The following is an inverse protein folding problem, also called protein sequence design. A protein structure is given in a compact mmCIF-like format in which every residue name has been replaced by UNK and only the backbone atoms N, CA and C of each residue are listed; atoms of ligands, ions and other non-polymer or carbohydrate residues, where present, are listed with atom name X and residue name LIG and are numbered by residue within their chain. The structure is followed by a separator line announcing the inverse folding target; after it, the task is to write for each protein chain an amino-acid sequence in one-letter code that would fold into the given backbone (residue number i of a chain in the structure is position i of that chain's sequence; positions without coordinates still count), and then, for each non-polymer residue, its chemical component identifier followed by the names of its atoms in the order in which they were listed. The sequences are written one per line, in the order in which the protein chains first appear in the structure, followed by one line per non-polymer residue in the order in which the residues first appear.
data_IF_336647521791
#
_entry.id   IF_336647521791
#
_cell.length_a   1.000
_cell.length_b   1.000
_cell.length_c   1.000
_cell.angle_alpha   90.00
_cell.angle_beta   90.00
_cell.angle_gamma   90.00
#
_symmetry.space_group_name_H-M   'P 1'
#
loop_
_entity.id
_entity.type
_entity.pdbx_description
1 polymer ?
#
# COMPACT_ATOMS: atom_id res chain seq x y z
N UNK A 1 -33.78 -4.37 16.64
CA UNK A 1 -33.40 -3.27 15.61
C UNK A 1 -31.69 -3.18 15.46
N UNK A 2 -31.27 -4.18 14.80
CA UNK A 2 -30.09 -3.38 14.35
C UNK A 2 -30.02 -2.41 13.24
N UNK A 3 -29.05 -1.25 14.12
CA UNK A 3 -28.37 -0.41 13.40
C UNK A 3 -27.57 -0.72 11.83
N UNK A 4 -28.27 -0.89 11.18
CA UNK A 4 -27.74 -0.41 9.39
C UNK A 4 -26.41 0.14 9.97
N UNK A 5 -25.16 0.45 9.88
CA UNK A 5 -24.13 1.07 10.03
C UNK A 5 -24.08 1.42 8.59
N UNK A 6 -24.68 2.49 7.59
CA UNK A 6 -24.99 2.66 6.03
C UNK A 6 -23.48 3.55 6.16
N UNK A 7 -22.36 2.78 5.23
CA UNK A 7 -21.55 2.54 4.92
C UNK A 7 -21.63 4.22 3.66
N UNK A 8 -21.59 5.38 4.25
CA UNK A 8 -21.04 6.69 3.60
C UNK A 8 -20.10 6.78 3.22
N UNK A 9 -19.35 7.29 1.81
CA UNK A 9 -18.49 7.62 1.21
C UNK A 9 -17.61 8.21 2.10
N UNK A 10 -18.33 9.44 3.40
CA UNK A 10 -17.23 10.08 3.93
C UNK A 10 -16.51 9.06 5.08
N UNK A 11 -16.73 7.59 5.45
CA UNK A 11 -16.15 6.65 5.96
C UNK A 11 -15.67 5.88 5.54
N UNK A 12 -15.27 5.75 4.48
CA UNK A 12 -14.90 5.12 3.46
C UNK A 12 -12.76 5.14 3.73
N UNK A 13 -12.11 5.89 4.16
CA UNK A 13 -11.15 6.57 4.18
C UNK A 13 -10.36 7.18 5.62
N UNK A 14 -11.21 6.40 6.75
CA UNK A 14 -10.50 6.44 8.21
C UNK A 14 -10.17 4.66 8.26
N UNK A 15 -9.64 4.00 7.31
CA UNK A 15 -9.14 2.61 7.54
C UNK A 15 -8.26 2.32 8.50
N UNK A 16 -8.38 1.67 9.27
CA UNK A 16 -7.85 1.56 10.33
C UNK A 16 -6.86 0.51 9.73
N UNK A 17 -5.96 1.05 8.93
CA UNK A 17 -4.31 0.61 9.03
C UNK A 17 -3.59 0.47 9.85
N UNK A 18 -3.31 -1.10 10.02
CA UNK A 18 -2.19 -1.55 10.61
C UNK A 18 -1.10 -2.15 10.40
N UNK A 19 -0.17 -1.74 10.63
CA UNK A 19 1.45 -2.61 10.61
C UNK A 19 1.05 -4.22 11.03
N UNK A 20 0.84 -5.24 9.72
CA UNK A 20 1.11 -6.49 10.49
C UNK A 20 2.42 -7.40 10.86
N UNK A 21 2.50 -7.74 11.88
CA UNK A 21 3.60 -9.04 12.11
C UNK A 21 3.98 -9.83 11.49
N UNK A 22 4.71 -10.34 10.55
CA UNK A 22 4.98 -11.78 10.01
C UNK A 22 4.71 -12.75 11.62
N UNK A 23 5.06 -14.14 11.20
CA UNK A 23 5.18 -14.99 12.04
C UNK A 23 6.84 -14.90 12.23
N UNK A 24 7.14 -15.31 13.54
CA UNK A 24 8.15 -15.16 14.34
C UNK A 24 9.25 -15.76 13.49
N UNK A 25 9.14 -16.94 12.51
CA UNK A 25 10.23 -18.26 12.10
C UNK A 25 10.47 -17.04 10.98
N UNK A 26 10.41 -15.83 10.28
CA UNK A 26 10.26 -15.08 9.32
C UNK A 26 11.34 -14.13 10.03
N UNK A 27 11.32 -13.74 10.92
CA UNK A 27 11.18 -12.86 11.74
C UNK A 27 13.19 -12.70 12.16
N UNK A 28 13.33 -14.38 12.55
CA UNK A 28 14.56 -15.21 12.99
C UNK A 28 15.34 -14.54 11.64
N UNK A 29 15.20 -14.84 10.53
CA UNK A 29 16.25 -15.03 9.18
C UNK A 29 16.40 -13.52 8.96
N UNK A 30 16.43 -12.28 9.79
CA UNK A 30 16.67 -10.82 9.38
C UNK A 30 17.58 -10.05 10.51
N UNK A 31 18.29 -9.50 10.37
CA UNK A 31 19.24 -8.47 11.51
C UNK A 31 18.19 -7.39 12.11
N UNK A 32 18.59 -7.21 13.56
CA UNK A 32 18.05 -6.10 14.24
C UNK A 32 17.90 -4.80 13.44
N UNK A 33 18.77 -4.45 12.49
CA UNK A 33 18.96 -3.13 11.05
C UNK A 33 18.03 -3.44 10.43
N UNK A 34 18.04 -5.06 9.94
CA UNK A 34 16.84 -5.27 8.78
C UNK A 34 15.72 -5.06 9.27
N UNK A 35 15.31 -5.62 10.45
CA UNK A 35 13.82 -5.25 11.03
C UNK A 35 13.08 -3.76 11.86
N UNK A 36 14.21 -3.15 12.01
CA UNK A 36 14.13 -1.77 12.22
C UNK A 36 13.59 -1.39 10.47
N UNK A 37 14.25 -1.57 10.12
CA UNK A 37 14.48 -0.86 8.83
C UNK A 37 12.71 -0.90 7.95
N UNK A 38 12.36 -2.26 8.29
CA UNK A 38 10.82 -2.92 7.55
C UNK A 38 10.18 -2.44 8.15
N UNK A 39 10.33 -2.02 9.81
CA UNK A 39 9.27 -1.50 10.52
C UNK A 39 9.06 0.14 10.48
N UNK A 40 10.36 1.19 10.14
CA UNK A 40 10.18 1.97 9.71
C UNK A 40 9.19 2.42 8.24
N UNK A 41 10.04 1.21 7.20
CA UNK A 41 9.25 1.10 6.08
C UNK A 41 7.37 1.26 6.23
N UNK A 42 7.01 0.20 7.43
CA UNK A 42 5.88 -0.06 7.19
C UNK A 42 5.05 1.47 7.50
N UNK A 43 5.51 1.29 9.10
CA UNK A 43 4.75 2.83 9.41
C UNK A 43 5.10 4.32 8.21
N UNK A 44 5.78 4.89 7.87
CA UNK A 44 5.96 5.20 6.25
C UNK A 44 5.04 5.29 5.79
N UNK A 45 4.81 4.34 5.06
CA UNK A 45 3.52 3.69 4.05
C UNK A 45 2.20 3.91 4.56
N UNK A 46 1.81 3.58 6.13
CA UNK A 46 0.98 4.08 7.23
C UNK A 46 1.08 5.92 6.61
N UNK A 47 1.95 6.54 7.11
CA UNK A 47 1.58 7.94 7.08
C UNK A 47 1.04 7.92 5.64
N UNK A 48 1.37 7.81 4.35
CA UNK A 48 1.51 8.35 3.45
C UNK A 48 0.15 8.44 2.89
N UNK A 49 -0.44 6.40 3.46
CA UNK A 49 -1.98 6.22 2.91
C UNK A 49 -2.59 7.19 3.79
N UNK A 50 -2.33 7.71 5.26
CA UNK A 50 -3.50 7.97 6.35
C UNK A 50 -3.17 9.74 5.47
N UNK A 51 -2.40 10.31 5.08
CA UNK A 51 -2.23 11.66 4.32
C UNK A 51 -3.71 12.02 3.81
N UNK A 52 -3.97 13.46 4.26
CA UNK A 52 -5.84 13.77 3.79
C UNK A 52 -5.32 13.71 2.52
N UNK A 53 -4.78 14.17 1.33
CA UNK A 53 -4.54 15.08 0.05
C UNK A 53 -4.76 13.51 -0.83
N UNK A 54 -3.71 12.38 -0.29
CA UNK A 54 -4.17 11.24 -0.76
C UNK A 54 -5.25 10.25 -0.47
N UNK A 55 -5.89 10.58 0.66
CA UNK A 55 -6.90 9.85 1.11
C UNK A 55 -8.25 10.19 0.25
N UNK A 56 -8.64 11.72 0.04
CA UNK A 56 -9.43 12.11 -0.66
C UNK A 56 -9.54 11.66 -2.07
N UNK A 57 -8.15 11.91 -2.51
CA UNK A 57 -7.55 11.29 -3.79
C UNK A 57 -8.44 10.04 -4.29
N UNK A 58 -7.83 9.06 -3.54
CA UNK A 58 -8.61 7.42 -3.58
C UNK A 58 -9.87 8.07 -2.78
N UNK A 59 -10.63 8.43 -2.21
CA UNK A 59 -11.59 8.37 -2.61
C UNK A 59 -13.29 9.03 -3.45
N UNK A 60 -12.13 9.99 -4.18
CA UNK A 60 -12.87 10.43 -5.13
C UNK A 60 -12.86 9.55 -6.35
N UNK A 61 -11.59 8.63 -6.55
CA UNK A 61 -11.51 8.14 -7.66
C UNK A 61 -12.63 6.81 -7.32
N UNK A 62 -12.79 6.24 -5.89
CA UNK A 62 -13.93 5.13 -5.71
C UNK A 62 -15.14 5.26 -5.86
N UNK A 63 -15.40 6.35 -5.63
CA UNK A 63 -16.71 7.40 -6.32
C UNK A 63 -17.08 7.54 -7.48
N UNK A 64 -16.06 7.84 -7.96
CA UNK A 64 -16.35 7.96 -9.64
C UNK A 64 -16.64 6.61 -10.29
N UNK A 65 -15.64 5.89 -9.82
CA UNK A 65 -15.93 4.46 -9.99
C UNK A 65 -17.28 3.51 -9.19
N UNK A 66 -17.82 3.95 -8.64
CA UNK A 66 -19.05 3.84 -7.75
C UNK A 66 -19.15 2.35 -7.25
N UNK A 67 -17.85 1.90 -6.48
CA UNK A 67 -16.82 1.32 -5.89
C UNK A 67 -18.21 1.88 -4.24
N UNK A 68 -18.67 0.44 -4.04
CA UNK A 68 -19.58 0.38 -3.21
C UNK A 68 -18.68 -0.86 -1.50
N UNK A 69 -18.41 -0.34 -0.80
CA UNK A 69 -17.43 -1.14 0.28
C UNK A 69 -18.69 -1.36 1.08
N UNK A 70 -19.10 -2.89 1.37
CA UNK A 70 -20.04 -3.16 1.97
C UNK A 70 -19.88 -3.42 3.45
N UNK A 71 -18.40 -4.11 3.51
CA UNK A 71 -17.81 -4.18 4.78
C UNK A 71 -16.53 -3.51 5.38
N UNK A 72 -16.38 -2.90 6.21
CA UNK A 72 -14.63 -2.49 6.73
C UNK A 72 -13.78 -3.32 6.21
N UNK A 73 -12.94 -2.50 4.86
CA UNK A 73 -11.32 -3.32 4.53
C UNK A 73 -10.59 -2.94 5.70
N UNK A 74 -10.40 -5.10 6.15
CA UNK A 74 -8.94 -4.41 7.25
C UNK A 74 -7.73 -4.08 6.52
N UNK A 75 -7.30 -2.96 6.24
CA UNK A 75 -6.06 -2.57 5.75
C UNK A 75 -4.91 -2.97 6.43
N UNK A 76 -3.84 -3.43 5.87
CA UNK A 76 -2.39 -4.03 6.73
C UNK A 76 -1.15 -4.15 5.65
N UNK A 77 -0.60 -3.35 6.20
CA UNK A 77 1.11 -3.24 5.92
C UNK A 77 2.00 -4.02 6.30
N UNK A 78 2.15 -4.65 5.44
CA UNK A 78 3.43 -5.75 5.91
C UNK A 78 4.62 -5.25 6.16
N UNK A 79 5.23 -6.10 7.51
CA UNK A 79 6.43 -5.39 7.71
C UNK A 79 7.58 -6.18 6.71
N UNK A 80 7.38 -7.41 6.50
CA UNK A 80 8.41 -7.82 5.02
C UNK A 80 7.78 -8.24 4.06
N UNK A 81 9.21 -7.95 2.71
CA UNK A 81 8.25 -8.29 1.80
C UNK A 81 7.71 -9.70 1.20
N UNK A 82 6.54 -9.71 0.42
CA UNK A 82 6.15 -11.20 0.29
C UNK A 82 7.38 -11.75 -0.88
N UNK A 83 7.13 -13.07 -0.40
CA UNK A 83 7.83 -13.95 -1.37
C UNK A 83 7.19 -13.77 -3.41
N UNK A 84 8.57 -14.03 -4.05
CA UNK A 84 8.00 -14.16 -5.23
C UNK A 84 7.17 -15.46 -5.51
N UNK A 85 5.91 -14.97 -6.14
CA UNK A 85 5.02 -15.68 -7.35
C UNK A 85 5.52 -17.08 -7.38
N UNK A 86 5.30 -18.24 -7.38
CA UNK A 86 5.80 -19.58 -7.97
C UNK A 86 5.83 -19.71 -9.58
N UNK A 87 6.71 -19.61 -10.40
CA UNK A 87 6.81 -20.07 -11.56
C UNK A 87 6.60 -18.55 -12.41
N UNK A 88 6.63 -17.53 -11.40
CA UNK A 88 6.91 -16.28 -12.49
C UNK A 88 7.74 -15.32 -11.58
N UNK A 89 9.22 -15.96 -11.54
CA UNK A 89 10.62 -15.55 -10.71
C UNK A 89 10.43 -14.09 -11.24
N UNK A 90 9.49 -13.10 -11.84
CA UNK A 90 10.38 -11.85 -12.22
C UNK A 90 8.64 -10.97 -11.59
N UNK A 91 8.07 -11.68 -10.90
CA UNK A 91 6.87 -11.13 -10.60
C UNK A 91 6.91 -10.59 -9.40
N UNK A 92 6.72 -9.73 -8.38
CA UNK A 92 6.86 -10.03 -6.90
C UNK A 92 5.31 -9.49 -6.85
N UNK A 93 4.90 -9.81 -5.45
CA UNK A 93 3.41 -9.35 -5.04
C UNK A 93 3.72 -8.05 -4.09
N UNK A 94 2.82 -7.16 -4.29
CA UNK A 94 2.78 -5.77 -3.84
C UNK A 94 1.88 -5.51 -2.75
N UNK A 95 0.76 -6.46 -3.54
CA UNK A 95 -0.51 -6.63 -2.86
C UNK A 95 -1.37 -7.71 -2.89
N UNK A 96 -2.15 -7.68 -1.60
CA UNK A 96 -3.41 -8.85 -2.20
C UNK A 96 -4.66 -8.62 -1.71
N UNK A 97 -5.67 -8.72 -2.12
CA UNK A 97 -7.36 -8.50 -1.64
C UNK A 97 -7.65 -10.22 -1.64
N UNK A 98 -7.79 -10.23 0.15
CA UNK A 98 -8.74 -11.84 0.22
C UNK A 98 -10.49 -11.31 0.40
N UNK A 99 -11.18 -11.73 -0.63
CA UNK A 99 -12.42 -11.47 -0.20
C UNK A 99 -13.21 -12.02 0.81
N UNK A 100 -12.88 -13.32 1.03
CA UNK A 100 -13.16 -13.78 2.72
C UNK A 100 -13.34 -13.01 3.87
N UNK A 101 -12.08 -12.44 4.07
CA UNK A 101 -11.88 -11.71 5.06
C UNK A 101 -11.99 -10.19 4.86
N UNK A 102 -12.79 -9.69 3.61
CA UNK A 102 -12.80 -8.23 3.40
C UNK A 102 -11.02 -7.63 3.85
N UNK A 103 -9.88 -7.94 3.39
CA UNK A 103 -8.78 -7.76 4.01
C UNK A 103 -7.87 -7.44 2.63
N UNK A 104 -7.09 -5.92 2.45
CA UNK A 104 -6.18 -6.02 1.83
C UNK A 104 -5.08 -5.61 2.67
N UNK A 105 -3.90 -6.88 1.87
CA UNK A 105 -2.32 -6.81 2.42
C UNK A 105 -1.74 -6.07 1.59
N UNK A 106 -0.64 -5.48 2.06
CA UNK A 106 0.50 -4.21 0.79
C UNK A 106 1.66 -5.02 1.69
N UNK A 107 2.55 -5.05 0.55
CA UNK A 107 3.77 -5.85 0.93
C UNK A 107 4.97 -5.23 0.69
N UNK A 108 6.20 -4.67 1.43
CA UNK A 108 7.44 -3.63 1.08
C UNK A 108 7.98 -3.92 -0.43
N UNK A 109 8.67 -3.10 -1.40
CA UNK A 109 9.36 -3.48 -2.44
C UNK A 109 10.76 -4.26 -1.88
N UNK A 110 11.29 -4.92 -2.64
CA UNK A 110 12.46 -5.93 -2.54
C UNK A 110 13.36 -4.25 -2.11
N UNK A 111 14.32 -4.44 -1.62
CA UNK A 111 15.51 -3.97 -1.42
C UNK A 111 16.87 -4.60 -1.38
N UNK A 112 17.63 -4.91 -1.67
CA UNK A 112 19.12 -5.49 -1.59
C UNK A 112 19.36 -5.28 -0.02
N UNK A 113 19.77 -6.31 0.37
CA UNK A 113 20.01 -6.61 2.23
C UNK A 113 21.10 -6.14 2.62
N UNK A 114 22.28 -5.49 1.70
CA UNK A 114 23.47 -4.85 2.42
C UNK A 114 23.36 -3.79 2.01
N UNK A 115 22.61 -3.32 1.54
CA UNK A 115 21.47 -1.73 0.87
C UNK A 115 21.34 -1.33 2.70
N UNK A 116 19.86 -1.99 2.50
CA UNK A 116 19.18 -1.99 3.92
C UNK A 116 20.08 -1.74 5.21
N UNK A 117 21.12 -2.50 4.97
CA UNK A 117 22.30 -2.70 6.89
C UNK A 117 22.80 -1.65 6.44
N UNK A 118 24.06 -0.86 5.60
CA UNK A 118 24.56 0.09 5.43
C UNK A 118 24.37 1.54 4.95
N UNK A 119 23.26 1.45 4.38
CA UNK A 119 22.55 3.26 3.51
C UNK A 119 21.04 3.25 4.04
N UNK A 120 20.48 2.51 4.38
CA UNK A 120 18.84 2.15 4.17
C UNK A 120 18.41 2.69 5.82
N UNK A 121 18.64 2.73 6.73
CA UNK A 121 18.72 2.31 8.07
C UNK A 121 17.87 3.35 8.65
N UNK A 122 18.41 4.89 8.12
CA UNK A 122 17.91 6.39 8.90
C UNK A 122 16.80 6.71 7.58
N UNK A 123 16.68 6.48 6.42
CA UNK A 123 16.12 7.27 6.03
C UNK A 123 14.47 8.02 5.97
N UNK A 124 13.72 6.95 7.07
CA UNK A 124 12.80 7.15 7.25
C UNK A 124 12.34 7.96 8.25
N UNK A 125 13.69 8.47 9.36
CA UNK A 125 13.89 9.16 10.03
C UNK A 125 14.29 10.85 9.58
N UNK A 126 14.88 10.50 8.98
CA UNK A 126 15.23 12.25 8.87
C UNK A 126 14.47 12.92 7.65
N UNK A 127 14.51 14.10 7.73
CA UNK A 127 13.32 15.21 6.84
C UNK A 127 13.55 14.82 5.37
N UNK A 128 12.43 15.18 4.61
CA UNK A 128 12.65 14.94 3.11
C UNK A 128 13.57 15.70 2.88
N UNK A 129 13.80 16.98 3.04
CA UNK A 129 14.72 18.08 2.47
C UNK A 129 16.74 17.78 2.34
N UNK A 130 16.44 16.98 3.96
CA UNK A 130 17.82 16.32 4.35
C UNK A 130 18.36 15.18 3.28
N UNK A 131 17.55 14.15 2.53
CA UNK A 131 17.88 12.90 2.07
C UNK A 131 18.57 13.01 0.81
N UNK A 132 19.19 12.26 0.23
CA UNK A 132 19.89 12.34 -0.72
C UNK A 132 18.86 12.07 -2.20
N UNK A 133 19.29 12.44 -3.42
CA UNK A 133 18.51 12.62 -4.47
C UNK A 133 17.64 11.48 -4.56
N UNK A 134 18.67 9.72 -4.32
CA UNK A 134 19.24 8.19 -4.21
C UNK A 134 17.79 8.05 -3.49
N UNK A 135 18.10 8.45 -2.35
CA UNK A 135 16.66 7.86 -1.08
C UNK A 135 15.20 9.02 -1.48
N UNK A 136 15.41 10.26 -1.90
CA UNK A 136 13.95 10.96 -2.65
C UNK A 136 13.75 9.81 -3.67
N UNK A 137 14.44 9.65 -4.69
CA UNK A 137 13.53 9.01 -5.31
C UNK A 137 13.13 7.44 -4.89
N UNK A 138 13.78 7.03 -4.23
CA UNK A 138 13.50 5.38 -3.74
C UNK A 138 11.96 5.98 -2.94
N UNK A 139 12.10 6.95 -1.80
CA UNK A 139 10.24 7.14 -0.91
C UNK A 139 9.28 7.18 -2.08
N UNK A 140 9.74 8.08 -3.07
CA UNK A 140 8.62 8.61 -4.02
C UNK A 140 8.09 6.84 -4.67
N UNK A 141 9.28 6.23 -5.17
CA UNK A 141 9.27 4.60 -5.58
C UNK A 141 8.12 3.59 -4.72
N UNK A 142 8.60 3.79 -3.34
CA UNK A 142 7.68 3.01 -2.38
C UNK A 142 6.27 3.68 -2.52
N UNK A 143 5.93 5.11 -2.32
CA UNK A 143 4.75 5.50 -1.82
C UNK A 143 3.75 5.29 -3.06
N UNK A 144 4.44 5.46 -4.35
CA UNK A 144 3.55 5.45 -5.63
C UNK A 144 3.43 3.76 -5.73
N UNK A 145 4.40 3.06 -5.42
CA UNK A 145 4.16 1.23 -5.40
C UNK A 145 3.08 0.98 -4.46
N UNK A 146 2.87 1.75 -3.20
CA UNK A 146 1.89 1.39 -1.78
C UNK A 146 0.62 1.73 -2.82
N UNK A 147 0.68 3.33 -3.00
CA UNK A 147 -0.94 3.79 -3.58
C UNK A 147 -1.18 3.37 -4.79
N UNK A 148 -0.88 2.83 -5.72
CA UNK A 148 -0.83 2.00 -6.73
C UNK A 148 -1.84 0.80 -6.62
N UNK A 149 -1.03 0.11 -5.78
CA UNK A 149 -1.26 -1.08 -5.45
C UNK A 149 -2.88 -1.24 -4.84
N UNK A 150 -2.67 -0.06 -3.56
CA UNK A 150 -3.86 -0.10 -2.57
C UNK A 150 -4.81 0.24 -3.77
N UNK A 151 -4.96 1.11 -4.85
CA UNK A 151 -5.71 1.64 -5.51
C UNK A 151 -6.46 0.58 -6.35
N UNK A 152 -5.00 -0.37 -7.14
CA UNK A 152 -5.06 -2.30 -7.69
C UNK A 152 -6.78 -3.03 -6.61
N UNK A 153 -6.24 -2.94 -5.43
CA UNK A 153 -6.81 -3.84 -4.56
C UNK A 153 -8.21 -3.48 -4.22
N UNK A 154 -8.40 -2.08 -4.31
CA UNK A 154 -9.56 -1.81 -3.89
C UNK A 154 -10.76 -1.64 -5.14
N UNK A 155 -9.72 -1.56 -6.29
CA UNK A 155 -10.45 -1.63 -7.39
C UNK A 155 -11.48 -3.29 -7.85
N UNK A 156 -10.75 -4.33 -7.41
CA UNK A 156 -11.06 -5.63 -7.65
C UNK A 156 -12.68 -5.42 -6.83
N UNK A 157 -12.80 -4.63 -5.42
CA UNK A 157 -14.00 -4.71 -5.00
C UNK A 157 -15.07 -4.47 -5.88
N UNK A 158 -14.66 -3.29 -7.00
CA UNK A 158 -15.80 -3.16 -7.94
C UNK A 158 -16.48 -4.47 -8.75
N UNK A 159 -15.59 -5.66 -8.64
CA UNK A 159 -15.70 -6.11 -9.79
C UNK A 159 -15.91 -7.66 -9.31
N UNK A 160 -16.20 -7.88 -7.87
CA UNK A 160 -16.73 -9.04 -6.97
C UNK A 160 -17.67 -9.55 -7.28
N UNK A 161 -18.59 -8.37 -7.29
CA UNK A 161 -20.32 -8.82 -7.39
C UNK A 161 -20.69 -9.15 -9.32
N UNK A 162 -19.70 -9.15 -10.08
CA UNK A 162 -20.07 -9.29 -11.01
C UNK A 162 -19.50 -10.57 -11.34
N UNK A 163 -18.44 -11.24 -10.06
CA UNK A 163 -17.99 -12.89 -10.50
C UNK A 163 -17.72 -12.88 -11.95
N UNK A 164 -17.07 -12.19 -12.23
CA UNK A 164 -15.94 -11.86 -13.66
C UNK A 164 -14.55 -13.50 -13.03
N UNK A 165 -14.18 -14.19 -14.36
CA UNK A 165 -12.96 -14.71 -14.08
C UNK A 165 -11.76 -13.76 -13.96
N UNK A 166 -11.12 -14.29 -13.18
CA UNK A 166 -9.74 -12.75 -12.45
C UNK A 166 -8.64 -12.78 -14.02
N UNK A 167 -8.92 -13.70 -15.19
CA UNK A 167 -7.77 -13.39 -15.99
C UNK A 167 -8.76 -12.34 -17.17
N UNK A 168 -10.29 -12.14 -16.94
CA UNK A 168 -11.35 -10.93 -17.41
C UNK A 168 -10.68 -9.85 -16.64
N UNK A 169 -11.08 -10.20 -15.17
CA UNK A 169 -11.12 -9.12 -14.43
C UNK A 169 -9.70 -8.12 -13.89
N UNK A 170 -8.52 -8.68 -14.25
CA UNK A 170 -6.94 -8.55 -13.80
C UNK A 170 -6.76 -7.23 -14.89
N UNK A 171 -6.56 -7.50 -16.27
CA UNK A 171 -7.11 -6.71 -17.38
C UNK A 171 -7.45 -5.18 -17.28
N UNK A 172 -8.75 -5.25 -16.63
CA UNK A 172 -9.74 -3.92 -16.50
C UNK A 172 -9.29 -3.14 -15.40
N UNK A 173 -9.00 -3.79 -13.88
CA UNK A 173 -7.78 -3.11 -13.12
C UNK A 173 -6.58 -2.50 -13.19
N UNK A 174 -6.27 -3.42 -13.97
CA UNK A 174 -4.64 -2.85 -14.55
C UNK A 174 -5.00 -1.38 -15.27
N UNK A 175 -5.92 -1.56 -15.94
CA UNK A 175 -5.65 -0.20 -16.87
C UNK A 175 -6.76 0.43 -15.92
N UNK A 176 -7.67 0.62 -15.29
CA UNK A 176 -8.31 1.72 -14.62
C UNK A 176 -7.05 1.90 -13.80
N UNK A 177 -6.17 1.33 -12.75
CA UNK A 177 -5.34 1.76 -11.92
C UNK A 177 -4.21 2.91 -12.70
N UNK A 178 -3.69 2.47 -14.13
CA UNK A 178 -3.21 3.12 -14.98
C UNK A 178 -3.60 4.09 -15.56
N UNK A 179 -4.80 4.38 -15.71
CA UNK A 179 -5.44 5.42 -16.15
C UNK A 179 -5.69 6.62 -14.65
N UNK A 180 -5.84 6.16 -13.37
CA UNK A 180 -6.07 7.28 -12.27
C UNK A 180 -4.84 7.18 -11.08
N UNK A 181 -3.34 6.43 -11.85
CA UNK A 181 -2.46 7.10 -11.31
C UNK A 181 -1.47 7.86 -12.39
N UNK A 182 -1.77 8.02 -13.30
CA UNK A 182 -1.61 9.87 -13.79
C UNK A 182 -1.52 10.74 -12.63
N UNK A 183 -1.20 11.45 -13.19
CA UNK A 183 -0.99 13.22 -12.47
C UNK A 183 -0.97 12.53 -10.82
N UNK A 184 -0.11 11.95 -10.23
CA UNK A 184 -0.34 11.91 -8.47
C UNK A 184 1.11 12.49 -8.13
N UNK A 185 2.20 12.95 -9.17
CA UNK A 185 3.37 13.47 -8.72
C UNK A 185 3.23 14.57 -7.61
N UNK A 186 2.62 15.49 -7.61
CA UNK A 186 2.12 16.85 -6.74
C UNK A 186 1.56 16.27 -5.67
N UNK A 187 0.58 15.46 -5.38
CA UNK A 187 -0.29 14.93 -4.17
C UNK A 187 0.70 13.61 -3.54
N UNK A 188 1.79 13.12 -4.25
CA UNK A 188 2.69 12.39 -3.72
C UNK A 188 3.58 13.08 -2.61
N UNK A 189 4.58 14.23 -3.80
CA UNK A 189 5.34 14.93 -3.38
C UNK A 189 5.06 15.51 -1.87
N UNK A 190 3.86 16.01 -1.77
CA UNK A 190 3.22 16.61 -0.78
C UNK A 190 3.41 15.68 0.35
N UNK A 191 2.44 14.53 0.17
CA UNK A 191 2.16 13.44 1.05
C UNK A 191 3.97 12.81 1.54
N UNK A 192 4.91 12.97 0.96
CA UNK A 192 6.31 12.51 1.07
C UNK A 192 6.83 13.51 2.16
N UNK A 193 6.67 14.91 1.79
CA UNK A 193 7.17 15.92 2.60
C UNK A 193 6.49 16.09 4.54
N UNK A 194 5.06 15.24 4.16
CA UNK A 194 4.49 15.85 5.70
C UNK A 194 5.08 13.92 6.54
N UNK A 195 5.41 12.86 5.84
CA UNK A 195 5.56 10.99 6.06
C UNK A 195 6.61 11.43 6.50
N UNK A 196 7.60 12.43 6.22
CA UNK A 196 9.17 12.48 6.45
C UNK A 196 9.83 13.24 7.91
N UNK A 197 10.47 12.84 8.43
CA UNK A 197 11.00 12.97 9.56
C UNK A 197 10.24 12.89 11.02
#
# INVERSE_FOLDING_TARGET
MGQEIGWTPGNLWTPDVRIANPPPALLAKYTGKEKSFFYDYAGFVVKVIQDSMVADRLRGILEIEGVQIEKPVDLRVMVFPARPLRGRANRMLHGSYNHSASQISLYPIRLPRDWIRHEGSDMFKLSYQTLTELKKRLLHEISKTAIATLLHELLHVKFERRGLASYVEEPLVRKLESQYMQGWETTLLAALQRASG
#
